data_IF_929716774037
#
_entry.id   IF_929716774037
#
_cell.length_a   1.000
_cell.length_b   1.000
_cell.length_c   1.000
_cell.angle_alpha   90.00
_cell.angle_beta   90.00
_cell.angle_gamma   90.00
#
_symmetry.space_group_name_H-M   'P 1'
#
loop_
_entity.id
_entity.type
_entity.pdbx_description
1 polymer ?
#
# COMPACT_ATOMS: atom_id res chain seq x y z
N UNK A 1 -13.76 22.94 15.58
CA UNK A 1 -13.27 23.04 14.19
C UNK A 1 -11.80 22.44 14.00
N UNK A 2 -11.10 22.77 15.27
CA UNK A 2 -9.54 22.54 15.17
C UNK A 2 -9.28 21.36 15.89
N UNK A 3 -10.19 20.62 16.27
CA UNK A 3 -10.18 19.20 16.24
C UNK A 3 -10.01 18.00 14.92
N UNK A 4 -11.00 18.75 14.48
CA UNK A 4 -10.84 18.16 13.03
C UNK A 4 -10.07 18.50 12.12
N UNK A 5 -9.09 19.45 12.00
CA UNK A 5 -8.37 20.37 11.22
C UNK A 5 -6.85 19.28 12.09
N UNK A 6 -6.75 19.03 13.02
CA UNK A 6 -5.68 18.64 13.57
C UNK A 6 -5.98 16.96 13.32
N UNK A 7 -6.85 16.66 13.17
CA UNK A 7 -7.30 14.67 12.99
C UNK A 7 -6.76 14.73 11.08
N UNK A 8 -7.42 15.79 10.97
CA UNK A 8 -7.03 16.19 8.95
C UNK A 8 -5.69 15.81 8.65
N UNK A 9 -4.98 16.73 9.77
CA UNK A 9 -3.81 17.07 9.24
C UNK A 9 -2.79 15.57 9.99
N UNK A 10 -2.73 15.16 10.75
CA UNK A 10 -2.65 13.94 11.33
C UNK A 10 -2.76 12.72 10.62
N UNK A 11 -4.11 12.87 9.91
CA UNK A 11 -3.68 11.98 8.55
C UNK A 11 -3.14 12.19 7.72
N UNK A 12 -2.72 13.19 7.50
CA UNK A 12 -2.33 14.02 5.90
C UNK A 12 -0.93 13.82 5.93
N UNK A 13 -0.25 13.67 7.44
CA UNK A 13 1.29 13.51 7.26
C UNK A 13 1.17 12.19 7.05
N UNK A 14 0.40 11.09 8.24
CA UNK A 14 0.75 9.83 7.98
C UNK A 14 0.70 9.32 6.76
N UNK A 15 -0.36 9.67 5.95
CA UNK A 15 -0.22 9.24 4.30
C UNK A 15 0.60 9.99 3.85
N UNK A 16 1.51 10.29 4.07
CA UNK A 16 2.35 11.46 3.21
C UNK A 16 3.75 10.25 3.17
N UNK A 17 3.99 9.99 4.64
CA UNK A 17 4.85 9.24 5.22
C UNK A 17 4.85 7.63 4.57
N UNK A 18 3.42 7.05 4.71
CA UNK A 18 3.13 5.75 4.03
C UNK A 18 3.51 5.74 2.53
N UNK A 19 3.17 6.71 1.88
CA UNK A 19 3.65 6.72 0.52
C UNK A 19 4.93 7.15 0.10
N UNK A 20 5.88 8.06 0.77
CA UNK A 20 7.18 7.73 0.86
C UNK A 20 7.75 6.41 0.96
N UNK A 21 7.37 6.03 2.46
CA UNK A 21 7.58 4.40 2.33
C UNK A 21 7.86 3.35 1.34
N UNK A 22 6.48 3.61 1.05
CA UNK A 22 6.06 2.72 0.16
C UNK A 22 6.87 2.71 -1.28
N UNK A 23 6.88 4.09 -1.79
CA UNK A 23 7.86 4.14 -2.80
C UNK A 23 8.95 4.15 -2.55
N UNK A 24 9.87 4.36 -1.53
CA UNK A 24 11.18 4.19 -1.14
C UNK A 24 11.90 2.98 -1.37
N UNK A 25 10.81 1.78 -0.65
CA UNK A 25 10.70 0.04 -0.46
C UNK A 25 10.55 -0.63 -2.64
N UNK A 26 9.96 -0.06 -2.79
CA UNK A 26 9.31 -0.28 -3.96
C UNK A 26 10.66 -0.08 -5.55
N UNK A 27 10.97 1.24 -5.22
CA UNK A 27 12.18 1.70 -6.01
C UNK A 27 13.41 0.87 -6.13
N UNK A 28 13.35 0.58 -4.57
CA UNK A 28 15.11 -0.26 -4.05
C UNK A 28 14.64 -1.74 -4.50
N UNK A 29 13.76 -2.30 -4.26
CA UNK A 29 13.24 -3.61 -4.93
C UNK A 29 13.66 -3.32 -6.35
N UNK A 30 13.22 -2.73 -7.16
CA UNK A 30 12.99 -2.49 -8.44
C UNK A 30 14.46 -2.56 -9.41
N UNK A 31 15.18 -1.60 -8.38
CA UNK A 31 16.94 -1.45 -8.89
C UNK A 31 17.72 -2.76 -8.23
N UNK A 32 17.45 -3.57 -7.58
CA UNK A 32 17.96 -4.89 -7.09
C UNK A 32 17.26 -5.64 -8.16
N UNK A 33 16.05 -5.65 -8.52
CA UNK A 33 15.90 -6.17 -9.88
C UNK A 33 16.27 -6.42 -10.91
N UNK A 34 17.05 -4.60 -11.09
CA UNK A 34 17.49 -4.64 -12.54
C UNK A 34 18.37 -5.11 -12.40
N UNK A 35 19.66 -5.20 -11.37
CA UNK A 35 20.85 -5.77 -10.85
C UNK A 35 21.20 -7.54 -11.49
N UNK A 36 19.68 -7.98 -11.18
CA UNK A 36 19.81 -9.63 -10.73
C UNK A 36 19.79 -10.38 -9.50
N UNK A 37 19.91 -9.20 -8.34
CA UNK A 37 19.61 -9.86 -7.40
C UNK A 37 18.83 -9.42 -5.99
N UNK A 38 17.54 -9.50 -6.95
CA UNK A 38 16.20 -9.63 -5.74
C UNK A 38 15.63 -10.33 -5.04
N UNK A 39 16.01 -10.56 -3.65
CA UNK A 39 15.13 -11.95 -3.57
C UNK A 39 13.72 -11.80 -3.56
N UNK A 40 12.59 -13.02 -2.99
CA UNK A 40 11.43 -13.80 -3.60
C UNK A 40 11.05 -12.63 -2.14
N UNK A 41 11.20 -13.00 -0.90
CA UNK A 41 11.26 -12.26 -0.12
C UNK A 41 10.13 -10.78 0.34
N UNK A 42 11.61 -9.86 -0.56
CA UNK A 42 11.47 -8.42 -0.64
C UNK A 42 10.64 -7.98 -1.79
N UNK A 43 10.84 -8.59 -2.83
CA UNK A 43 9.57 -8.49 -4.10
C UNK A 43 8.46 -8.84 -3.58
N UNK A 44 7.71 -10.11 -2.65
CA UNK A 44 7.15 -9.98 -1.94
C UNK A 44 6.37 -8.99 -1.10
N UNK A 45 7.43 -8.48 -0.24
CA UNK A 45 7.21 -7.75 1.06
C UNK A 45 6.98 -6.06 0.21
N UNK A 46 7.54 -5.60 -0.93
CA UNK A 46 7.38 -4.78 -1.33
C UNK A 46 5.61 -4.26 -2.30
N UNK A 47 5.44 -5.10 -2.37
CA UNK A 47 4.31 -5.03 -3.09
C UNK A 47 3.00 -5.37 -1.84
N UNK A 48 3.25 -6.11 -0.68
CA UNK A 48 2.20 -6.66 0.35
C UNK A 48 2.32 -5.01 0.91
N UNK A 49 3.61 -4.39 1.76
CA UNK A 49 3.05 -3.23 1.83
C UNK A 49 2.54 -2.15 1.26
N UNK A 50 3.31 -2.12 0.06
CA UNK A 50 2.39 -0.34 -1.00
C UNK A 50 1.54 -1.17 -1.35
N UNK A 51 0.78 -2.29 -1.26
CA UNK A 51 -0.80 -2.32 -1.63
C UNK A 51 -1.52 -1.72 -0.49
N UNK A 52 -1.28 -2.48 0.75
CA UNK A 52 -1.74 -2.60 1.97
C UNK A 52 -2.12 -0.65 2.25
N UNK A 53 -1.05 -0.39 2.23
CA UNK A 53 -1.01 1.33 2.52
C UNK A 53 -1.87 2.09 1.45
N UNK A 54 -1.51 1.78 0.19
CA UNK A 54 -2.97 2.62 -0.99
C UNK A 54 -4.01 2.38 -0.58
N UNK A 55 -4.48 0.84 -0.02
CA UNK A 55 -5.91 0.80 0.51
C UNK A 55 -6.21 1.81 1.78
N UNK A 56 -5.03 1.69 2.66
CA UNK A 56 -5.51 3.06 3.65
C UNK A 56 -6.03 4.37 3.42
N UNK A 57 -4.85 4.47 2.48
CA UNK A 57 -4.78 6.11 1.68
C UNK A 57 -6.28 6.36 1.12
N UNK A 58 -6.44 5.32 0.18
CA UNK A 58 -7.87 5.24 -0.65
C UNK A 58 -8.92 5.10 0.29
N UNK A 59 -9.26 4.57 1.71
CA UNK A 59 -10.05 4.68 2.56
C UNK A 59 -10.38 5.78 3.23
N UNK A 60 -9.11 6.46 3.40
CA UNK A 60 -9.30 7.99 4.05
C UNK A 60 -9.60 8.74 3.15
N UNK A 61 -9.53 8.58 1.94
CA UNK A 61 -9.70 9.78 0.94
C UNK A 61 -11.10 10.13 0.17
N UNK A 62 -11.84 8.51 0.60
CA UNK A 62 -13.36 8.40 0.60
C UNK A 62 -13.67 9.06 1.67
N UNK A 63 -13.56 8.24 2.79
CA UNK A 63 -14.13 9.36 4.08
C UNK A 63 -13.64 10.73 4.25
N UNK A 64 -13.12 11.49 3.80
CA UNK A 64 -12.42 12.93 3.66
C UNK A 64 -13.28 13.79 3.11
N UNK A 65 -13.74 13.03 1.73
CA UNK A 65 -14.65 13.45 0.97
C UNK A 65 -16.86 13.33 1.50
N UNK A 66 -16.56 12.44 2.21
CA UNK A 66 -17.62 12.50 2.75
C UNK A 66 -18.52 11.68 1.60
N UNK A 67 -20.00 12.16 1.75
CA UNK A 67 -20.66 11.48 -0.18
C UNK A 67 -20.59 11.64 -1.23
N UNK A 68 -19.46 12.94 -1.51
CA UNK A 68 -18.96 13.30 -2.50
C UNK A 68 -17.91 11.98 -3.25
N UNK A 69 -17.84 11.58 -2.00
CA UNK A 69 -16.62 10.23 -1.80
C UNK A 69 -17.42 9.17 -2.43
N UNK A 70 -18.76 9.02 -2.58
CA UNK A 70 -19.69 7.58 -2.94
C UNK A 70 -19.84 7.98 -4.08
N UNK A 71 -19.90 9.21 -4.60
CA UNK A 71 -20.38 9.38 -5.85
C UNK A 71 -19.89 8.73 -7.45
N UNK A 72 -20.69 8.47 -8.35
CA UNK A 72 -19.66 7.75 -9.17
C UNK A 72 -18.71 8.87 -9.97
N UNK A 73 -19.20 10.03 -10.13
CA UNK A 73 -18.71 11.19 -11.10
C UNK A 73 -17.37 11.60 -10.50
N UNK A 74 -17.12 11.26 -8.92
CA UNK A 74 -16.02 11.51 -8.73
C UNK A 74 -14.54 10.24 -8.16
N UNK A 75 -13.54 10.61 -8.74
CA UNK A 75 -12.70 9.21 -9.17
C UNK A 75 -12.02 9.07 -7.83
N UNK A 76 -12.49 9.32 -6.62
CA UNK A 76 -11.63 8.67 -6.10
C UNK A 76 -12.50 7.16 -5.22
N UNK A 77 -13.68 6.95 -5.56
CA UNK A 77 -13.92 5.45 -5.80
C UNK A 77 -13.70 4.34 -6.96
N UNK A 78 -13.36 5.07 -7.30
CA UNK A 78 -12.19 4.03 -8.50
C UNK A 78 -10.92 4.20 -8.29
N UNK A 79 -10.62 4.84 -8.09
CA UNK A 79 -9.43 4.75 -7.11
C UNK A 79 -8.89 3.94 -6.34
N UNK A 80 -10.13 3.87 -5.34
CA UNK A 80 -10.58 2.82 -3.90
C UNK A 80 -10.62 1.19 -4.78
N UNK A 81 -11.18 1.07 -5.68
CA UNK A 81 -11.53 0.02 -6.56
C UNK A 81 -10.34 -0.48 -6.73
N UNK A 82 -9.59 0.28 -7.31
CA UNK A 82 -8.36 -0.13 -8.38
C UNK A 82 -7.09 -0.59 -6.80
N UNK A 83 -7.14 -0.01 -5.81
CA UNK A 83 -5.90 -0.19 -4.80
C UNK A 83 -6.75 -1.30 -4.44
N UNK A 84 -7.71 -1.97 -4.03
CA UNK A 84 -8.29 -3.02 -3.61
C UNK A 84 -7.31 -4.38 -4.31
N UNK A 85 -8.03 -3.93 -5.76
CA UNK A 85 -6.96 -5.15 -6.91
C UNK A 85 -5.72 -5.52 -6.67
N UNK A 86 -5.14 -4.41 -6.06
CA UNK A 86 -3.46 -4.83 -5.91
C UNK A 86 -3.56 -5.34 -4.38
N UNK A 87 -4.28 -5.75 -3.75
CA UNK A 87 -4.69 -6.36 -2.94
C UNK A 87 -4.46 -7.86 -2.89
N UNK A 88 -5.11 -8.24 -4.43
CA UNK A 88 -5.86 -9.25 -4.78
C UNK A 88 -5.17 -9.88 -5.90
N UNK A 89 -4.97 -9.21 -6.62
CA UNK A 89 -4.21 -9.32 -8.18
C UNK A 89 -2.73 -10.02 -7.92
N UNK A 90 -2.28 -10.34 -9.09
CA UNK A 90 -0.86 -11.53 -9.02
C UNK A 90 -0.28 -12.04 -7.44
N UNK A 91 -1.36 -12.63 -6.76
CA UNK A 91 -0.93 -13.04 -5.65
C UNK A 91 -1.67 -12.03 -4.25
N UNK A 92 -2.91 -12.85 -3.83
CA UNK A 92 -3.50 -12.09 -2.03
C UNK A 92 -2.21 -11.57 -1.30
N UNK A 93 -2.58 -10.50 -0.24
CA UNK A 93 -2.16 -10.38 0.52
C UNK A 93 -1.37 -11.34 1.23
N UNK A 94 -2.66 -12.39 1.70
CA UNK A 94 -2.33 -13.72 2.20
C UNK A 94 -1.27 -14.54 1.92
N UNK A 95 -1.13 -14.66 0.73
CA UNK A 95 -0.28 -16.01 -0.39
C UNK A 95 1.40 -14.90 0.08
N UNK A 96 1.05 -13.34 0.04
CA UNK A 96 2.19 -12.75 -0.19
C UNK A 96 2.95 -13.50 1.39
N UNK A 97 2.17 -12.91 2.23
CA UNK A 97 2.49 -13.33 3.52
C UNK A 97 3.38 -14.59 3.94
N UNK A 98 2.20 -15.88 3.35
CA UNK A 98 2.82 -16.69 3.20
C UNK A 98 4.04 -17.46 2.41
N UNK A 99 4.63 -16.47 1.57
CA UNK A 99 5.89 -16.89 1.06
C UNK A 99 6.74 -16.05 1.44
N UNK A 100 6.74 -14.75 1.94
CA UNK A 100 7.41 -14.13 2.91
C UNK A 100 8.13 -15.05 4.11
N UNK A 101 7.23 -15.48 4.98
CA UNK A 101 7.30 -16.26 5.93
C UNK A 101 8.28 -17.75 5.89
N UNK A 102 7.70 -18.19 4.40
CA UNK A 102 8.14 -19.40 4.15
C UNK A 102 9.82 -19.02 3.53
N UNK A 103 10.29 -18.23 2.66
CA UNK A 103 11.82 -17.69 2.74
C UNK A 103 12.37 -17.36 3.83
N UNK A 104 12.13 -16.64 4.80
CA UNK A 104 12.63 -16.59 6.02
C UNK A 104 12.94 -17.43 6.81
N UNK A 105 12.50 -18.38 7.23
CA UNK A 105 12.21 -19.48 7.71
C UNK A 105 13.45 -20.58 7.03
N UNK A 106 13.36 -20.67 5.35
CA UNK A 106 14.74 -21.05 4.99
C UNK A 106 15.61 -20.62 4.84
N UNK A 107 15.69 -19.09 5.02
CA UNK A 107 17.08 -18.71 5.37
C UNK A 107 17.55 -19.08 6.75
N UNK A 108 16.71 -19.53 8.05
CA UNK A 108 17.49 -19.35 9.03
C UNK A 108 17.39 -21.21 9.28
N UNK A 109 17.88 -22.16 7.91
CA UNK A 109 18.32 -23.43 8.45
C UNK A 109 19.69 -23.07 7.88
#
# INVERSE_FOLDING_TARGET
ISIRLVGSEMCIRDRYTAMNSSRAYVYEVAKACDRGNVTRQDAAACVLYASEEAMKVAHQAVQALGGAGYLSDNPVGRIFRDAKLMEIGAGTSEIRRMLIGRELISLMR
#
